data_IF_627719811383
#
_entry.id   IF_627719811383
#
_cell.length_a   1.000
_cell.length_b   1.000
_cell.length_c   1.000
_cell.angle_alpha   90.00
_cell.angle_beta   90.00
_cell.angle_gamma   90.00
#
_symmetry.space_group_name_H-M   'P 1'
#
loop_
_entity.id
_entity.type
_entity.pdbx_description
1 polymer ?
#
# COMPACT_ATOMS: atom_id res chain seq x y z
N UNK A 1 -1.62 -8.81 9.09
CA UNK A 1 -2.52 -8.05 8.58
C UNK A 1 -4.03 -8.17 9.61
N UNK A 2 -3.72 -7.78 10.46
CA UNK A 2 -4.44 -7.27 11.69
C UNK A 2 -5.26 -6.27 11.65
N UNK A 3 -5.37 -5.42 10.90
CA UNK A 3 -6.34 -5.00 10.67
C UNK A 3 -7.81 -5.43 9.81
N UNK A 4 -7.34 -6.38 9.40
CA UNK A 4 -8.23 -7.42 8.44
C UNK A 4 -9.43 -7.83 9.29
N UNK A 5 -9.41 -7.89 10.20
CA UNK A 5 -10.42 -8.14 11.71
C UNK A 5 -10.96 -7.03 12.10
N UNK A 6 -11.05 -5.93 11.36
CA UNK A 6 -11.85 -4.63 11.58
C UNK A 6 -12.88 -4.09 10.64
N UNK A 7 -13.54 -3.76 10.99
CA UNK A 7 -14.90 -3.15 9.88
C UNK A 7 -14.57 -1.63 9.29
N UNK A 8 -13.50 -0.88 10.03
CA UNK A 8 -13.10 0.24 10.20
C UNK A 8 -11.94 0.41 9.19
N UNK A 9 -11.20 -0.79 9.38
CA UNK A 9 -10.38 -1.01 8.14
C UNK A 9 -10.16 -1.56 6.27
N UNK A 10 -9.64 -0.67 5.89
CA UNK A 10 -9.26 -0.51 4.46
C UNK A 10 -9.53 -2.33 3.83
N UNK A 11 -9.55 -3.29 4.09
CA UNK A 11 -9.37 -4.48 3.99
C UNK A 11 -10.28 -5.38 4.62
N UNK A 12 -11.44 -5.15 5.20
CA UNK A 12 -12.13 -6.51 5.84
C UNK A 12 -12.45 -7.24 5.23
N UNK A 13 -11.96 -8.48 6.24
CA UNK A 13 -12.16 -9.91 5.59
C UNK A 13 -13.19 -10.78 6.68
N UNK A 14 -14.44 -11.25 6.77
CA UNK A 14 -15.27 -11.45 7.20
C UNK A 14 -14.08 -13.12 8.20
N UNK A 15 -13.83 -13.88 7.81
CA UNK A 15 -13.11 -14.92 8.06
C UNK A 15 -12.04 -14.66 8.93
N UNK A 16 -11.49 -13.21 8.96
CA UNK A 16 -10.63 -13.50 9.98
C UNK A 16 -11.24 -12.98 11.95
N UNK A 17 -12.64 -12.87 11.66
CA UNK A 17 -13.18 -12.83 12.96
C UNK A 17 -13.04 -14.22 14.04
N UNK A 18 -12.81 -15.22 12.68
CA UNK A 18 -12.17 -16.84 13.01
C UNK A 18 -11.65 -17.06 14.15
N UNK A 19 -10.59 -16.12 13.66
CA UNK A 19 -8.91 -16.17 14.84
C UNK A 19 -9.31 -15.86 15.99
N UNK A 20 -10.18 -15.28 16.68
CA UNK A 20 -10.84 -14.96 17.66
C UNK A 20 -11.00 -16.04 18.60
N UNK A 21 -11.66 -17.02 17.88
CA UNK A 21 -12.21 -18.79 18.57
C UNK A 21 -10.44 -19.17 19.22
N UNK A 22 -9.58 -19.05 18.55
CA UNK A 22 -8.33 -19.70 19.15
C UNK A 22 -8.08 -19.28 20.14
N UNK A 23 -8.48 -17.86 20.92
CA UNK A 23 -8.38 -17.41 22.12
C UNK A 23 -9.03 -18.54 23.39
N UNK A 24 -10.30 -19.44 22.84
CA UNK A 24 -11.11 -20.36 23.49
C UNK A 24 -10.15 -21.55 24.27
N UNK A 25 -9.32 -21.91 22.85
CA UNK A 25 -8.54 -23.45 22.64
C UNK A 25 -7.92 -23.20 23.82
N UNK A 26 -6.85 -21.83 23.16
CA UNK A 26 -5.21 -21.37 24.38
C UNK A 26 -5.35 -20.58 24.47
N UNK A 27 -6.33 -20.12 26.07
CA UNK A 27 -6.08 -19.01 26.49
C UNK A 27 -5.14 -18.41 27.29
N UNK A 28 -3.86 -19.28 27.25
CA UNK A 28 -2.69 -18.61 28.22
C UNK A 28 -1.69 -18.42 27.08
N UNK A 29 -2.49 -18.85 25.35
CA UNK A 29 -1.04 -18.33 24.61
C UNK A 29 -1.20 -16.79 24.49
N UNK A 30 0.01 -15.82 24.15
CA UNK A 30 0.50 -14.58 24.04
C UNK A 30 -0.40 -14.61 22.69
N UNK A 31 -0.87 -13.58 22.24
CA UNK A 31 -0.86 -12.89 20.84
C UNK A 31 -0.67 -11.60 20.53
N UNK A 32 0.35 -11.75 19.59
CA UNK A 32 0.97 -10.36 18.63
C UNK A 32 -0.11 -10.02 17.50
N UNK A 33 -0.48 -8.92 17.87
CA UNK A 33 -1.83 -8.67 16.14
C UNK A 33 -0.34 -8.05 15.55
N UNK A 34 -0.08 -7.67 13.89
CA UNK A 34 0.74 -7.12 13.73
C UNK A 34 -0.01 -6.34 12.63
N UNK A 35 -0.02 -4.68 12.60
CA UNK A 35 -0.38 -4.04 11.24
C UNK A 35 0.30 -2.80 11.02
N UNK A 36 0.85 -2.44 9.65
CA UNK A 36 1.62 -1.18 9.48
C UNK A 36 0.50 0.18 9.53
N UNK A 37 -0.95 0.18 9.00
CA UNK A 37 -1.99 0.89 8.78
C UNK A 37 -2.89 0.79 9.70
N UNK A 38 -2.79 0.98 11.31
CA UNK A 38 -3.86 0.87 11.95
C UNK A 38 -3.93 2.52 12.45
N UNK A 39 -5.21 2.87 12.29
CA UNK A 39 -5.82 4.26 13.05
C UNK A 39 -5.98 3.54 14.79
N UNK A 40 -6.05 4.64 15.42
CA UNK A 40 -7.03 4.32 17.12
C UNK A 40 -7.83 3.70 17.03
N UNK A 41 -8.93 4.02 16.28
CA UNK A 41 -10.01 3.36 15.55
C UNK A 41 -9.99 1.46 15.57
N UNK A 42 -9.24 1.58 14.41
CA UNK A 42 -9.02 0.04 14.02
C UNK A 42 -8.07 -0.49 15.20
N UNK A 43 -7.03 0.21 16.12
CA UNK A 43 -6.31 -0.41 16.80
C UNK A 43 -7.53 -0.99 18.13
N UNK A 44 -8.50 -0.11 18.84
CA UNK A 44 -8.79 -0.61 19.88
C UNK A 44 -10.60 -1.95 19.13
N UNK A 45 -10.50 -2.07 17.61
CA UNK A 45 -11.53 -2.71 17.28
C UNK A 45 -10.82 -4.36 17.29
N UNK A 46 -9.50 -4.19 16.59
CA UNK A 46 -8.56 -5.41 17.10
C UNK A 46 -8.44 -5.56 17.86
N UNK A 47 -8.33 -4.96 19.66
CA UNK A 47 -8.10 -5.16 20.80
C UNK A 47 -9.12 -6.19 21.37
N UNK A 48 -10.61 -5.29 21.00
CA UNK A 48 -12.09 -6.00 21.44
C UNK A 48 -12.03 -7.05 20.51
N UNK A 49 -11.81 -7.06 19.10
CA UNK A 49 -12.61 -8.51 18.91
C UNK A 49 -11.18 -9.94 18.98
N UNK A 50 -10.10 -9.43 19.26
CA UNK A 50 -9.43 -10.42 19.69
C UNK A 50 -9.07 -11.04 21.19
N UNK A 51 -10.16 -10.14 21.62
CA UNK A 51 -10.13 -10.33 23.76
C UNK A 51 -9.10 -10.17 23.69
N UNK A 52 -8.26 -8.94 23.48
CA UNK A 52 -6.87 -8.69 24.38
C UNK A 52 -7.30 -8.45 25.94
N UNK A 53 -6.69 -9.33 26.99
CA UNK A 53 -6.60 -8.87 28.54
C UNK A 53 -5.85 -7.77 28.95
N UNK A 54 -4.81 -7.31 28.11
CA UNK A 54 -3.78 -5.64 28.50
C UNK A 54 -4.25 -5.16 27.04
N UNK A 55 -4.57 -3.76 27.01
CA UNK A 55 -4.77 -2.78 25.98
C UNK A 55 -3.25 -2.06 25.93
N UNK A 56 -1.93 -2.93 25.56
CA UNK A 56 -0.74 -2.89 25.07
C UNK A 56 -1.06 -2.64 23.40
N UNK A 57 -0.02 -1.14 23.07
CA UNK A 57 -0.12 -0.80 21.73
C UNK A 57 1.49 -0.14 21.88
N UNK A 58 1.92 -0.85 21.07
CA UNK A 58 3.49 -0.53 20.56
C UNK A 58 3.41 0.38 18.96
N UNK A 59 3.70 1.72 19.02
CA UNK A 59 3.44 2.22 17.98
C UNK A 59 4.57 3.02 17.77
N UNK A 60 4.85 2.95 16.45
CA UNK A 60 6.51 3.87 15.73
C UNK A 60 5.44 4.85 14.88
N UNK A 61 5.93 6.23 14.85
CA UNK A 61 5.84 7.15 13.95
C UNK A 61 5.87 6.47 12.22
N UNK A 62 4.85 7.21 11.57
CA UNK A 62 4.76 7.21 10.24
C UNK A 62 5.90 7.88 9.17
N UNK A 63 6.06 8.73 10.19
CA UNK A 63 7.19 9.69 9.47
C UNK A 63 7.86 9.20 9.25
N UNK A 64 8.66 9.10 7.62
CA UNK A 64 9.66 8.53 6.85
C UNK A 64 11.01 10.41 6.39
N UNK A 65 11.66 10.35 7.06
CA UNK A 65 12.54 11.40 7.23
C UNK A 65 13.30 11.65 5.24
N UNK A 66 13.49 10.43 4.64
CA UNK A 66 14.14 10.52 3.54
C UNK A 66 12.63 10.55 2.26
N UNK A 67 11.79 11.02 3.05
CA UNK A 67 10.09 10.66 1.85
C UNK A 67 10.07 12.42 2.04
N UNK A 68 9.57 12.65 0.65
CA UNK A 68 9.32 14.25 0.99
C UNK A 68 7.33 14.00 -0.10
N UNK A 69 6.76 14.09 0.55
CA UNK A 69 5.51 14.65 -0.35
C UNK A 69 5.48 15.94 -1.00
N UNK A 70 5.00 15.99 -2.06
CA UNK A 70 4.82 16.97 -3.14
C UNK A 70 3.67 17.31 -3.70
N UNK A 71 3.04 17.92 -3.91
CA UNK A 71 1.53 18.12 -4.58
C UNK A 71 2.22 19.59 -5.42
N UNK A 72 2.10 19.47 -6.90
CA UNK A 72 1.90 20.28 -7.86
C UNK A 72 0.73 20.30 -8.91
N UNK A 73 0.22 21.63 -8.72
CA UNK A 73 -0.75 21.97 -9.71
C UNK A 73 -0.26 22.17 -10.74
N UNK A 74 -0.37 21.27 -11.87
CA UNK A 74 -0.56 21.80 -13.16
C UNK A 74 -1.58 21.64 -14.53
N UNK A 75 -1.53 22.29 -15.40
CA UNK A 75 -2.71 22.17 -16.80
C UNK A 75 -2.07 21.42 -17.84
N UNK A 76 -0.54 20.73 -17.65
CA UNK A 76 0.12 20.06 -18.47
C UNK A 76 0.82 19.21 -17.58
N UNK A 77 -0.26 18.05 -16.96
CA UNK A 77 1.16 16.72 -16.08
C UNK A 77 1.83 16.02 -17.07
N UNK A 78 1.60 16.26 -18.63
CA UNK A 78 3.05 15.41 -19.23
C UNK A 78 4.30 16.24 -19.12
N UNK A 79 4.16 17.29 -19.36
CA UNK A 79 5.13 18.56 -19.45
C UNK A 79 5.89 18.35 -17.81
N UNK A 80 5.13 18.31 -16.94
CA UNK A 80 5.94 18.18 -16.27
C UNK A 80 6.32 16.73 -15.37
N UNK A 81 5.68 15.67 -15.37
CA UNK A 81 6.35 14.49 -14.89
C UNK A 81 7.76 14.37 -16.08
N UNK A 82 7.66 15.23 -17.62
CA UNK A 82 9.38 14.63 -18.38
C UNK A 82 10.25 15.80 -17.55
N UNK A 83 9.66 16.63 -17.11
CA UNK A 83 10.64 17.86 -16.34
C UNK A 83 10.94 17.40 -14.68
N UNK A 84 10.29 16.47 -13.97
CA UNK A 84 10.42 15.58 -13.41
C UNK A 84 11.78 15.27 -13.09
N UNK A 85 11.68 13.51 -13.90
CA UNK A 85 12.18 12.72 -14.60
C UNK A 85 13.58 13.04 -15.46
N UNK A 86 13.77 13.77 -16.01
CA UNK A 86 15.15 14.70 -16.19
C UNK A 86 15.95 15.35 -15.23
N UNK A 87 15.36 15.32 -14.28
CA UNK A 87 16.10 16.49 -13.30
C UNK A 87 15.95 15.71 -11.98
N UNK A 88 15.52 14.57 -11.49
CA UNK A 88 15.88 13.30 -10.71
C UNK A 88 16.63 12.33 -10.94
N UNK A 89 17.75 11.64 -11.01
CA UNK A 89 18.31 10.56 -11.24
C UNK A 89 17.62 9.81 -10.30
N UNK A 90 17.64 8.35 -10.76
CA UNK A 90 17.65 7.09 -10.53
C UNK A 90 15.97 6.01 -10.81
N UNK A 91 15.55 5.37 -10.29
CA UNK A 91 14.25 4.70 -10.60
C UNK A 91 13.17 5.74 -10.21
N UNK A 92 11.83 5.18 -10.57
CA UNK A 92 10.84 5.86 -10.36
C UNK A 92 9.36 4.80 -11.22
N UNK A 93 8.45 5.11 -10.03
CA UNK A 93 6.95 4.32 -10.49
C UNK A 93 6.31 5.42 -10.88
N UNK A 94 5.28 5.41 -11.87
CA UNK A 94 4.37 6.21 -12.53
C UNK A 94 2.71 6.06 -12.09
N UNK A 95 1.88 5.85 -11.42
CA UNK A 95 1.31 5.67 -11.31
C UNK A 95 -0.21 6.72 -12.21
N UNK A 96 -0.93 5.57 -13.24
CA UNK A 96 -2.12 6.29 -14.06
C UNK A 96 -3.00 5.61 -13.89
N UNK A 97 -4.35 6.53 -13.95
CA UNK A 97 -5.76 5.84 -13.98
C UNK A 97 -6.04 4.33 -14.21
N UNK A 98 -5.41 4.13 -15.74
CA UNK A 98 -6.01 3.47 -16.85
C UNK A 98 -5.10 2.20 -17.79
N UNK A 99 -5.34 1.01 -18.13
CA UNK A 99 -4.34 0.15 -18.50
C UNK A 99 -4.10 0.61 -19.50
N UNK A 100 -5.08 1.68 -20.34
CA UNK A 100 -4.60 2.36 -21.77
C UNK A 100 -3.93 3.51 -21.63
N UNK A 101 -3.65 4.38 -20.34
CA UNK A 101 -2.64 5.66 -19.95
C UNK A 101 -1.21 4.80 -19.51
N UNK A 102 -1.63 3.41 -19.14
CA UNK A 102 -0.05 3.10 -18.95
C UNK A 102 0.95 2.64 -20.01
N UNK A 103 0.30 2.06 -21.15
CA UNK A 103 0.69 2.11 -22.41
C UNK A 103 1.12 3.12 -23.04
N UNK A 104 0.09 3.89 -23.13
CA UNK A 104 0.29 5.80 -24.11
C UNK A 104 1.44 6.44 -22.98
N UNK A 105 1.98 6.23 -21.78
CA UNK A 105 2.80 7.24 -21.02
C UNK A 105 4.31 6.15 -21.09
N UNK A 106 4.20 5.07 -21.43
CA UNK A 106 5.96 4.33 -21.41
C UNK A 106 5.99 4.53 -22.86
N UNK A 107 4.88 4.92 -23.85
CA UNK A 107 5.81 4.77 -25.23
C UNK A 107 6.21 6.36 -25.37
N UNK A 108 5.65 7.22 -25.05
CA UNK A 108 5.80 9.01 -24.77
C UNK A 108 7.43 8.75 -23.99
N UNK A 109 7.28 8.36 -23.27
CA UNK A 109 8.59 8.43 -22.36
C UNK A 109 10.07 7.51 -23.30
N UNK A 110 9.49 6.34 -23.57
CA UNK A 110 10.15 5.92 -24.62
C UNK A 110 10.90 6.91 -26.13
N UNK A 111 9.88 7.26 -26.54
CA UNK A 111 10.11 8.49 -27.73
C UNK A 111 10.68 10.02 -26.98
N UNK A 112 11.00 10.01 -25.60
CA UNK A 112 11.56 10.95 -25.37
C UNK A 112 13.30 10.66 -24.04
N UNK A 113 13.55 9.33 -24.90
CA UNK A 113 14.75 9.08 -24.87
C UNK A 113 14.63 8.49 -22.85
N UNK A 114 13.70 8.17 -21.94
CA UNK A 114 13.28 7.84 -20.77
C UNK A 114 13.52 6.22 -21.11
N UNK A 115 13.98 5.36 -20.38
CA UNK A 115 13.41 4.32 -20.46
C UNK A 115 12.38 3.63 -19.65
N UNK A 116 11.97 3.30 -19.82
CA UNK A 116 10.78 2.88 -19.34
C UNK A 116 9.91 1.21 -19.56
N UNK A 117 9.31 0.77 -18.84
CA UNK A 117 8.51 0.04 -19.16
C UNK A 117 6.86 -0.22 -18.70
N UNK A 118 5.83 -0.79 -18.79
CA UNK A 118 4.33 -0.81 -18.16
C UNK A 118 4.45 -2.04 -17.32
N UNK A 119 3.15 -1.89 -16.15
CA UNK A 119 2.59 -3.36 -15.54
C UNK A 119 1.13 -2.58 -14.92
N UNK A 120 0.36 -3.94 -15.53
CA UNK A 120 -0.74 -3.89 -14.76
C UNK A 120 -1.34 -5.11 -14.95
N UNK A 121 -2.50 -5.45 -14.34
CA UNK A 121 -3.07 -6.75 -13.80
C UNK A 121 -3.32 -7.56 -14.85
N UNK A 122 -3.96 -6.76 -16.05
CA UNK A 122 -4.41 -7.65 -17.43
C UNK A 122 -2.98 -8.12 -17.75
N UNK A 123 -1.60 -8.29 -17.59
CA UNK A 123 -0.52 -8.42 -18.21
C UNK A 123 -0.47 -10.32 -18.10
N UNK A 124 -0.07 -11.10 -18.96
CA UNK A 124 0.31 -12.38 -18.69
C UNK A 124 0.98 -12.48 -17.35
N UNK A 125 0.71 -14.02 -16.82
CA UNK A 125 2.12 -14.35 -15.47
C UNK A 125 3.52 -14.18 -16.69
N UNK A 126 3.73 -14.85 -17.50
CA UNK A 126 5.01 -14.69 -18.02
C UNK A 126 5.57 -13.18 -18.34
N UNK A 127 5.14 -12.55 -18.61
CA UNK A 127 5.19 -11.19 -19.00
C UNK A 127 5.40 -10.48 -17.75
N UNK A 128 4.39 -10.34 -16.24
CA UNK A 128 4.77 -10.23 -15.25
C UNK A 128 6.09 -10.39 -14.16
N UNK A 129 6.81 -11.65 -14.97
CA UNK A 129 7.91 -11.85 -14.17
C UNK A 129 9.26 -11.32 -14.64
N UNK A 130 9.24 -10.61 -16.03
CA UNK A 130 10.48 -9.56 -16.40
C UNK A 130 9.76 -8.66 -16.63
N UNK A 131 9.38 -8.09 -16.05
CA UNK A 131 9.01 -6.73 -15.51
C UNK A 131 9.47 -6.37 -14.17
#
# INVERSE_FOLDING_TARGET
ESHCISQWGYDFRPAYLKIAEIRELLPDVPVLALTATATPEVVKDIQARLHFRHKNVFRMSFERKNLAYIVRKTDNKTAELLHILRRMPGSAIIYVRSRRRTKETTELLTHEGITADFYHAGLDNAVKIQS
#
